data_IF_837758200123
#
_entry.id   IF_837758200123
#
_cell.length_a   1.000
_cell.length_b   1.000
_cell.length_c   1.000
_cell.angle_alpha   90.00
_cell.angle_beta   90.00
_cell.angle_gamma   90.00
#
_symmetry.space_group_name_H-M   'P 1'
#
loop_
_entity.id
_entity.type
_entity.pdbx_description
1 polymer ?
#
# COMPACT_ATOMS: atom_id res chain seq x y z
N UNK A 1 -24.46 23.78 -60.31
CA UNK A 1 -23.67 24.05 -60.47
C UNK A 1 -22.90 25.08 -59.31
N UNK A 2 -23.22 26.09 -58.99
CA UNK A 2 -22.64 26.95 -58.17
C UNK A 2 -22.33 26.56 -56.84
N UNK A 3 -23.12 25.67 -56.50
CA UNK A 3 -23.45 25.29 -54.75
C UNK A 3 -22.12 23.92 -54.69
N UNK A 4 -22.11 23.32 -55.81
CA UNK A 4 -20.93 21.94 -56.06
C UNK A 4 -19.63 23.30 -56.05
N UNK A 5 -19.22 24.25 -56.85
CA UNK A 5 -17.92 24.76 -56.32
C UNK A 5 -17.58 25.18 -55.09
N UNK A 6 -19.09 25.79 -54.00
CA UNK A 6 -18.94 26.54 -52.51
C UNK A 6 -18.82 25.32 -51.82
N UNK A 7 -19.35 24.04 -52.10
CA UNK A 7 -18.95 23.04 -51.03
C UNK A 7 -18.14 22.72 -51.34
N UNK A 8 -16.94 22.53 -52.75
CA UNK A 8 -15.31 22.11 -52.70
C UNK A 8 -14.67 23.24 -52.25
N UNK A 9 -15.33 24.62 -52.27
CA UNK A 9 -14.04 25.40 -51.57
C UNK A 9 -14.16 25.48 -50.38
N UNK A 10 -15.05 25.01 -49.07
CA UNK A 10 -14.97 25.17 -47.97
C UNK A 10 -14.25 23.73 -47.63
N UNK A 11 -14.23 22.74 -48.61
CA UNK A 11 -13.66 21.15 -47.80
C UNK A 11 -12.27 22.00 -48.47
N UNK A 12 -11.75 22.57 -49.39
CA UNK A 12 -10.24 22.48 -49.54
C UNK A 12 -9.64 23.64 -48.57
N UNK A 13 -11.20 25.01 -47.84
CA UNK A 13 -10.40 25.69 -47.03
C UNK A 13 -9.98 24.84 -45.69
N UNK A 14 -10.97 23.87 -45.01
CA UNK A 14 -10.62 23.13 -44.25
C UNK A 14 -9.16 22.49 -44.05
N UNK A 15 -8.84 21.82 -45.13
CA UNK A 15 -7.83 21.19 -45.18
C UNK A 15 -6.61 21.67 -45.17
N UNK A 16 -6.60 23.15 -44.98
CA UNK A 16 -4.99 23.78 -45.09
C UNK A 16 -5.11 24.30 -43.80
N UNK A 17 -6.27 23.92 -42.38
CA UNK A 17 -5.37 24.43 -41.53
C UNK A 17 -4.65 23.48 -40.58
N UNK A 18 -3.50 24.14 -40.52
CA UNK A 18 -2.74 23.10 -39.43
C UNK A 18 -3.17 23.05 -38.01
N UNK A 19 -2.99 21.56 -37.62
CA UNK A 19 -3.20 20.95 -36.15
C UNK A 19 -1.96 21.41 -35.71
N UNK A 20 -2.86 22.74 -34.78
CA UNK A 20 -2.29 23.04 -33.95
C UNK A 20 -1.97 22.01 -32.61
N UNK A 21 -1.60 21.58 -32.73
CA UNK A 21 -0.94 20.59 -31.03
C UNK A 21 -0.21 21.44 -30.56
N UNK A 22 -1.20 22.11 -30.00
CA UNK A 22 -0.45 23.47 -28.66
C UNK A 22 -1.42 22.63 -27.35
N UNK A 23 -0.21 22.14 -26.53
CA UNK A 23 -0.59 22.09 -25.34
C UNK A 23 -1.54 23.20 -24.34
N UNK A 24 -2.61 22.74 -24.27
CA UNK A 24 -3.25 23.60 -22.92
C UNK A 24 -2.46 23.75 -22.12
N UNK A 25 -2.31 24.85 -21.31
CA UNK A 25 -1.68 24.91 -20.19
C UNK A 25 -2.72 24.24 -19.30
N UNK A 26 -3.58 24.22 -19.23
CA UNK A 26 -4.45 23.79 -18.31
C UNK A 26 -5.12 22.17 -18.26
N UNK A 27 -3.61 21.45 -18.05
CA UNK A 27 -3.62 20.02 -17.26
C UNK A 27 -4.56 18.86 -17.56
N UNK A 28 -5.47 18.77 -18.94
CA UNK A 28 -6.31 17.95 -19.41
C UNK A 28 -5.90 17.62 -20.59
N UNK A 29 -5.35 16.45 -20.81
CA UNK A 29 -5.04 15.07 -21.90
C UNK A 29 -6.35 14.86 -22.25
N UNK A 30 -6.43 15.16 -23.73
CA UNK A 30 -7.09 15.11 -24.76
C UNK A 30 -7.30 13.20 -24.53
N UNK A 31 -8.58 12.86 -24.46
CA UNK A 31 -9.12 11.67 -24.94
C UNK A 31 -8.12 10.92 -26.23
N UNK A 32 -6.84 10.02 -26.03
CA UNK A 32 -6.22 9.34 -26.75
C UNK A 32 -6.17 7.59 -26.71
N UNK A 33 -6.24 6.45 -27.43
CA UNK A 33 -6.39 5.60 -26.76
C UNK A 33 -5.35 4.44 -26.13
N UNK A 34 -4.18 5.17 -26.00
CA UNK A 34 -2.85 5.06 -25.17
C UNK A 34 -2.60 6.00 -23.90
N UNK A 35 -3.89 6.12 -23.35
CA UNK A 35 -3.03 6.29 -22.11
C UNK A 35 -3.09 5.16 -20.87
N UNK A 36 -1.69 4.52 -20.49
CA UNK A 36 -1.56 4.11 -19.31
C UNK A 36 -2.07 4.10 -17.79
N UNK A 37 -2.55 3.72 -16.50
CA UNK A 37 -3.01 3.57 -15.65
C UNK A 37 -3.00 4.95 -15.37
N UNK A 38 -3.80 5.67 -14.93
CA UNK A 38 -3.97 6.96 -14.41
C UNK A 38 -2.86 7.03 -12.72
N UNK A 39 -1.73 7.47 -12.84
CA UNK A 39 -0.77 7.25 -11.75
C UNK A 39 -1.72 9.12 -11.43
N UNK A 40 -2.53 8.58 -10.49
CA UNK A 40 -2.40 10.50 -9.47
C UNK A 40 -1.08 10.62 -8.92
N UNK A 41 -1.09 11.94 -9.38
CA UNK A 41 -0.13 12.87 -9.07
C UNK A 41 0.34 13.10 -7.66
N UNK A 42 1.62 12.61 -6.75
CA UNK A 42 1.33 12.41 -5.42
C UNK A 42 1.11 14.19 -5.03
N UNK A 43 -0.04 14.24 -3.81
CA UNK A 43 -0.29 15.29 -3.67
C UNK A 43 0.48 15.95 -3.19
N UNK A 44 0.39 17.62 -3.89
CA UNK A 44 1.52 19.01 -3.50
C UNK A 44 1.64 19.37 -1.73
N UNK A 45 2.94 18.45 -1.38
CA UNK A 45 3.02 18.04 -0.27
C UNK A 45 3.56 19.41 0.61
N UNK A 46 3.07 20.30 0.89
CA UNK A 46 3.74 21.42 1.80
C UNK A 46 3.58 20.95 3.40
N UNK A 47 4.46 20.12 3.84
CA UNK A 47 4.39 19.93 5.29
C UNK A 47 4.97 20.57 5.97
N UNK A 48 4.35 21.67 6.59
CA UNK A 48 4.83 22.97 7.13
C UNK A 48 5.69 22.62 8.58
N UNK A 49 5.63 21.58 9.37
CA UNK A 49 6.25 21.17 10.43
C UNK A 49 7.55 20.00 10.34
N UNK A 50 8.68 20.70 11.09
CA UNK A 50 10.06 19.81 11.40
C UNK A 50 9.94 18.19 11.70
N UNK A 51 10.14 17.29 10.70
CA UNK A 51 10.06 15.67 11.48
C UNK A 51 9.03 15.36 10.66
N UNK A 52 8.10 15.75 9.63
CA UNK A 52 7.27 15.55 8.93
C UNK A 52 8.00 15.59 7.03
N UNK A 53 7.77 14.28 6.59
CA UNK A 53 7.73 14.66 5.42
C UNK A 53 7.08 13.88 4.35
N UNK A 54 7.07 13.51 3.03
CA UNK A 54 6.07 13.42 1.89
C UNK A 54 5.76 11.70 1.94
N UNK A 55 4.78 11.23 1.93
CA UNK A 55 4.57 10.02 1.55
C UNK A 55 3.34 9.90 0.73
N UNK A 56 3.17 8.63 -0.02
CA UNK A 56 2.52 8.20 -0.91
C UNK A 56 0.76 8.80 -0.95
N UNK A 57 0.23 8.97 0.64
CA UNK A 57 -0.46 9.10 1.01
C UNK A 57 -1.14 10.98 2.22
N UNK A 58 0.36 11.48 1.61
CA UNK A 58 0.09 13.00 2.56
C UNK A 58 1.71 13.06 3.36
N UNK A 59 1.39 13.70 4.45
CA UNK A 59 2.94 14.04 5.08
C UNK A 59 2.35 12.87 6.00
N UNK A 60 3.74 12.05 6.24
CA UNK A 60 4.35 11.09 7.95
C UNK A 60 5.38 11.94 8.81
N UNK A 61 4.89 11.33 9.73
CA UNK A 61 5.96 11.76 10.44
C UNK A 61 7.41 11.12 10.71
N UNK A 62 8.54 11.55 10.62
CA UNK A 62 10.04 10.61 10.80
C UNK A 62 9.90 10.38 12.20
N UNK A 63 9.90 9.05 12.18
CA UNK A 63 9.85 8.30 13.90
C UNK A 63 11.54 7.59 13.17
N UNK A 64 12.39 8.36 13.91
CA UNK A 64 13.75 7.02 14.19
C UNK A 64 13.30 5.69 15.32
N UNK A 65 13.35 5.26 15.08
CA UNK A 65 13.24 3.59 15.73
C UNK A 65 14.28 3.62 16.78
N UNK A 66 14.11 3.49 18.13
CA UNK A 66 15.08 3.07 18.91
C UNK A 66 15.82 1.99 18.39
N UNK A 67 17.10 1.62 18.60
CA UNK A 67 17.28 0.24 18.22
C UNK A 67 16.75 -0.62 19.36
N UNK A 68 16.53 -1.87 19.19
CA UNK A 68 16.11 -2.97 20.19
C UNK A 68 17.29 -3.62 21.19
N UNK A 69 18.25 -2.88 21.04
CA UNK A 69 19.87 -3.50 21.34
C UNK A 69 19.83 -3.19 22.92
N UNK A 70 18.73 -2.16 24.00
CA UNK A 70 18.56 -2.67 25.56
C UNK A 70 18.23 -3.49 25.86
N UNK A 71 18.79 -4.91 25.75
CA UNK A 71 19.02 -5.48 27.23
C UNK A 71 19.38 -5.37 28.57
N UNK A 72 18.52 -5.29 29.63
CA UNK A 72 19.04 -4.22 30.46
C UNK A 72 20.08 -6.01 31.79
N UNK A 73 20.29 -7.08 31.01
CA UNK A 73 20.76 -7.44 31.67
C UNK A 73 22.95 -7.79 31.50
N UNK A 74 23.06 -7.28 32.84
CA UNK A 74 24.60 -6.49 33.12
C UNK A 74 25.36 -8.27 33.11
N UNK A 75 25.95 -8.68 31.70
CA UNK A 75 27.25 -9.11 31.96
C UNK A 75 27.59 -10.04 30.71
N UNK A 76 28.71 -9.38 29.85
CA UNK A 76 29.72 -9.82 28.69
C UNK A 76 28.77 -11.02 27.74
N UNK A 77 28.21 -9.39 26.86
CA UNK A 77 28.65 -10.03 25.09
C UNK A 77 28.57 -8.79 24.91
N UNK A 78 29.42 -8.16 24.32
CA UNK A 78 28.84 -6.67 23.71
C UNK A 78 29.76 -6.92 22.64
N UNK A 79 29.89 -8.13 21.17
CA UNK A 79 30.54 -8.30 19.85
C UNK A 79 29.83 -8.76 19.06
N UNK A 80 28.86 -9.70 19.69
CA UNK A 80 27.93 -10.63 18.59
C UNK A 80 26.94 -9.43 17.77
N UNK A 81 26.16 -8.20 18.74
CA UNK A 81 25.34 -7.68 18.55
C UNK A 81 25.44 -6.86 16.91
N UNK A 82 26.50 -6.02 17.48
CA UNK A 82 27.19 -5.01 16.08
C UNK A 82 27.43 -5.88 14.70
N UNK A 83 28.41 -6.86 14.69
CA UNK A 83 28.09 -7.85 13.42
C UNK A 83 26.96 -7.95 12.68
N UNK A 84 26.09 -8.90 13.95
CA UNK A 84 24.72 -8.67 13.17
C UNK A 84 23.70 -7.66 12.07
N UNK A 85 23.99 -6.68 13.02
CA UNK A 85 23.01 -5.35 12.36
C UNK A 85 24.13 -4.97 11.66
N UNK A 86 25.29 -4.74 11.41
CA UNK A 86 26.46 -4.83 10.20
C UNK A 86 25.99 -5.57 8.95
N UNK A 87 25.41 -6.75 9.06
CA UNK A 87 25.19 -7.57 7.83
C UNK A 87 24.24 -7.34 7.77
N UNK A 88 23.17 -7.09 8.31
CA UNK A 88 21.46 -6.63 7.89
C UNK A 88 21.89 -5.58 6.98
N UNK A 89 22.67 -4.76 7.41
CA UNK A 89 22.60 -3.11 6.32
C UNK A 89 23.66 -3.85 5.28
N UNK A 90 24.69 -4.68 5.65
CA UNK A 90 25.44 -4.69 4.08
C UNK A 90 24.46 -5.68 3.10
N UNK A 91 23.37 -6.69 3.37
CA UNK A 91 22.43 -7.19 2.98
C UNK A 91 21.47 -6.13 2.10
N UNK A 92 20.88 -4.90 2.53
CA UNK A 92 19.97 -3.72 2.31
C UNK A 92 20.92 -3.51 1.82
N UNK A 93 22.25 -2.42 1.65
CA UNK A 93 22.90 -1.81 0.52
C UNK A 93 22.74 -3.03 -0.53
N UNK A 94 23.14 -4.07 -0.63
CA UNK A 94 23.35 -5.57 -1.46
C UNK A 94 21.86 -4.72 -2.66
N UNK A 95 21.24 -5.45 -1.45
CA UNK A 95 19.34 -5.51 -2.53
C UNK A 95 19.42 -4.17 -3.13
N UNK A 96 19.70 -3.06 -2.37
CA UNK A 96 19.95 -1.77 -3.27
C UNK A 96 20.43 -1.29 -4.59
N UNK A 97 21.26 -1.81 -4.69
CA UNK A 97 22.52 -2.12 -5.69
C UNK A 97 21.72 -3.08 -6.93
N UNK A 98 21.01 -4.57 -6.20
CA UNK A 98 20.41 -5.15 -7.19
C UNK A 98 19.38 -4.67 -8.29
N UNK A 99 18.35 -3.64 -7.28
CA UNK A 99 17.39 -2.59 -7.61
C UNK A 99 17.60 -1.36 -8.58
N UNK A 100 19.05 -0.69 -8.13
CA UNK A 100 19.75 0.20 -9.56
C UNK A 100 19.93 -0.65 -10.66
N UNK A 101 20.37 -1.77 -10.70
CA UNK A 101 20.56 -2.72 -11.84
C UNK A 101 19.55 -3.16 -12.50
N UNK A 102 18.43 -3.12 -11.77
CA UNK A 102 17.20 -3.36 -12.33
C UNK A 102 17.62 -5.13 -12.92
N UNK A 103 17.76 -5.91 -11.69
CA UNK A 103 17.56 -7.23 -11.40
C UNK A 103 16.54 -8.04 -10.98
N UNK A 104 16.05 -8.89 -11.50
CA UNK A 104 15.07 -9.35 -10.53
C UNK A 104 15.29 -9.91 -9.22
N UNK A 105 14.18 -9.58 -8.36
CA UNK A 105 14.48 -9.50 -6.81
C UNK A 105 13.67 -10.77 -6.25
N UNK A 106 14.00 -11.96 -5.66
CA UNK A 106 13.05 -12.71 -5.10
C UNK A 106 12.06 -12.14 -3.71
N UNK A 107 11.60 -12.68 -3.60
CA UNK A 107 9.84 -12.48 -2.58
C UNK A 107 10.56 -12.04 -1.21
N UNK A 108 11.39 -12.31 -0.76
CA UNK A 108 12.23 -12.07 0.60
C UNK A 108 13.17 -10.89 0.16
N UNK A 109 13.64 -10.48 -0.63
CA UNK A 109 14.83 -9.10 -0.92
C UNK A 109 13.09 -8.24 -0.73
N UNK A 110 12.05 -8.39 -2.06
CA UNK A 110 11.10 -7.34 -2.00
C UNK A 110 10.55 -6.73 -0.35
N UNK A 111 10.12 -8.26 0.10
CA UNK A 111 9.40 -7.71 1.41
C UNK A 111 10.26 -7.01 2.42
N UNK A 112 11.92 -7.20 2.23
CA UNK A 112 12.41 -6.17 3.29
C UNK A 112 12.34 -4.67 2.78
N UNK A 113 12.63 -4.79 1.61
CA UNK A 113 12.52 -2.98 0.77
C UNK A 113 11.25 -2.48 1.17
N UNK A 114 9.61 -3.76 1.51
CA UNK A 114 8.75 -3.20 1.22
C UNK A 114 8.26 -2.43 2.53
N UNK A 115 8.62 -3.55 3.86
CA UNK A 115 8.24 -3.86 4.94
C UNK A 115 9.28 -4.43 5.52
N UNK A 116 10.13 -4.16 6.28
CA UNK A 116 11.41 -4.74 7.42
C UNK A 116 10.61 -5.39 8.20
N UNK A 117 10.06 -4.94 9.33
CA UNK A 117 8.87 -5.63 10.33
C UNK A 117 8.12 -7.03 10.18
N UNK A 118 7.65 -6.77 8.69
CA UNK A 118 6.95 -7.86 7.92
C UNK A 118 7.87 -9.35 8.01
N UNK A 119 8.75 -8.72 6.83
CA UNK A 119 10.03 -9.66 6.57
C UNK A 119 10.87 -10.46 7.99
N UNK A 120 10.60 -9.63 8.94
CA UNK A 120 11.48 -9.60 10.70
C UNK A 120 10.77 -11.10 11.19
N UNK A 121 9.02 -10.41 10.74
CA UNK A 121 7.79 -11.79 11.73
C UNK A 121 7.84 -12.84 11.10
N UNK A 122 8.16 -13.09 9.76
CA UNK A 122 7.94 -14.19 9.26
C UNK A 122 8.82 -15.50 9.88
N UNK A 123 10.40 -14.75 9.97
CA UNK A 123 11.59 -15.95 10.50
C UNK A 123 11.10 -16.04 12.00
N UNK A 124 10.46 -14.95 12.40
CA UNK A 124 10.49 -14.73 14.05
C UNK A 124 9.67 -15.97 14.44
N UNK A 125 10.33 -16.91 15.55
CA UNK A 125 9.97 -18.11 16.25
C UNK A 125 9.69 -17.84 17.54
N UNK A 126 8.26 -17.59 17.64
CA UNK A 126 8.14 -17.15 19.22
C UNK A 126 6.68 -16.12 19.00
N UNK A 127 5.98 -15.83 20.39
CA UNK A 127 4.76 -15.25 20.61
C UNK A 127 4.94 -13.81 19.85
N UNK A 128 3.89 -13.23 18.47
CA UNK A 128 3.90 -12.42 18.19
C UNK A 128 2.20 -11.12 18.66
N UNK A 129 2.50 -10.10 19.01
CA UNK A 129 1.82 -9.09 19.46
C UNK A 129 0.84 -8.79 17.91
N UNK A 130 -0.49 -9.34 17.74
CA UNK A 130 -0.98 -8.48 16.23
C UNK A 130 -0.90 -7.15 16.34
N UNK A 131 -1.29 -6.63 17.28
CA UNK A 131 -1.78 -4.78 17.26
C UNK A 131 -0.09 -4.42 16.92
N UNK A 132 1.01 -4.69 17.56
CA UNK A 132 2.16 -4.37 17.80
C UNK A 132 2.84 -4.82 16.34
N UNK A 133 2.61 -5.73 15.82
CA UNK A 133 2.80 -6.29 14.32
C UNK A 133 2.44 -5.13 13.12
N UNK A 134 0.89 -4.93 13.50
CA UNK A 134 0.10 -4.48 12.36
C UNK A 134 0.62 -2.95 12.42
N UNK A 135 1.07 -2.07 13.62
CA UNK A 135 1.24 -0.85 14.00
C UNK A 135 2.78 -0.50 13.15
N UNK A 136 3.49 -1.47 13.47
CA UNK A 136 5.26 -1.40 12.87
C UNK A 136 5.11 -1.64 11.74
N UNK A 137 4.50 -1.91 10.94
CA UNK A 137 4.42 -2.17 9.30
C UNK A 137 3.91 -1.20 8.98
N UNK A 138 2.63 -0.50 9.34
CA UNK A 138 2.48 1.04 8.71
C UNK A 138 3.27 1.71 8.78
N UNK A 139 4.09 2.07 10.40
CA UNK A 139 5.24 2.75 10.39
C UNK A 139 6.17 2.52 8.91
N UNK A 140 6.67 1.44 8.56
CA UNK A 140 7.75 1.22 7.74
C UNK A 140 7.37 1.89 6.53
N UNK A 141 5.68 1.40 6.29
CA UNK A 141 5.16 1.70 5.17
C UNK A 141 4.98 3.65 4.83
N UNK A 142 5.23 3.79 5.62
CA UNK A 142 5.11 5.72 6.03
C UNK A 142 3.58 6.37 6.06
N UNK A 143 2.75 5.25 6.78
CA UNK A 143 1.49 5.63 6.51
C UNK A 143 1.38 7.71 7.16
N UNK A 144 0.55 8.19 6.90
CA UNK A 144 0.29 9.45 8.08
C UNK A 144 -0.39 9.04 9.26
N UNK A 145 -0.20 9.96 10.19
CA UNK A 145 -0.40 9.95 11.74
C UNK A 145 -2.52 9.11 11.99
N UNK A 146 -2.54 10.12 10.87
CA UNK A 146 -3.99 9.70 10.88
C UNK A 146 -4.64 8.44 10.42
N UNK A 147 -3.80 7.58 9.35
CA UNK A 147 -4.15 6.25 9.24
C UNK A 147 -3.41 5.78 10.32
N UNK A 148 -2.62 5.55 11.27
CA UNK A 148 -1.88 5.30 11.88
C UNK A 148 -2.30 4.99 13.07
N UNK A 149 -3.75 5.30 13.78
CA UNK A 149 -4.41 5.74 14.15
C UNK A 149 -5.28 4.27 14.23
N UNK A 150 -5.38 4.32 12.69
CA UNK A 150 -6.68 2.71 12.61
C UNK A 150 -5.63 1.56 12.60
N UNK A 151 -4.18 1.74 12.59
CA UNK A 151 -3.47 0.55 12.74
C UNK A 151 -3.55 -0.52 14.17
N UNK A 152 -4.29 -0.84 14.30
CA UNK A 152 -4.89 -1.82 15.20
C UNK A 152 -6.57 -2.96 15.07
N UNK A 153 -6.03 -3.92 15.18
CA UNK A 153 -7.04 -4.84 15.18
C UNK A 153 -8.48 -4.40 15.59
N UNK A 154 -8.50 -3.61 16.96
CA UNK A 154 -9.77 -2.98 17.39
C UNK A 154 -9.98 -2.19 16.70
N UNK A 155 -9.42 -1.11 16.33
CA UNK A 155 -9.79 0.13 15.52
C UNK A 155 -9.70 0.15 13.89
N UNK A 156 -9.19 -0.89 13.52
CA UNK A 156 -9.06 -1.17 11.80
C UNK A 156 -10.80 -2.60 11.61
N UNK A 157 -11.90 -1.40 11.54
CA UNK A 157 -12.98 -1.93 11.71
C UNK A 157 -13.81 -1.31 10.57
N UNK A 158 -15.08 -2.17 10.17
CA UNK A 158 -15.99 -1.55 9.38
C UNK A 158 -16.13 0.12 9.04
N UNK A 159 -16.50 0.61 10.76
CA UNK A 159 -16.74 1.41 10.84
C UNK A 159 -15.97 2.63 10.09
N UNK A 160 -14.79 2.20 10.61
CA UNK A 160 -13.46 3.01 10.54
C UNK A 160 -13.42 3.29 8.66
N UNK A 161 -13.36 2.13 7.98
CA UNK A 161 -13.81 1.63 6.59
C UNK A 161 -14.54 3.24 6.01
N UNK A 162 -15.61 2.91 6.26
CA UNK A 162 -17.38 3.22 6.08
C UNK A 162 -16.49 4.87 6.06
N UNK A 163 -15.98 5.58 7.51
CA UNK A 163 -15.68 6.87 7.40
C UNK A 163 -14.66 7.37 6.27
N UNK A 164 -13.72 6.53 6.11
CA UNK A 164 -12.34 6.78 5.08
C UNK A 164 -13.24 6.99 3.67
N UNK A 165 -14.28 5.89 3.19
CA UNK A 165 -14.54 5.49 2.57
C UNK A 165 -15.45 6.94 1.64
N UNK A 166 -16.76 7.61 2.93
CA UNK A 166 -17.07 8.20 2.47
C UNK A 166 -16.29 10.51 2.75
N UNK A 167 -14.53 9.78 3.13
CA UNK A 167 -13.85 11.18 3.04
C UNK A 167 -14.52 11.96 4.57
N UNK A 168 -14.76 11.30 5.51
CA UNK A 168 -15.13 11.48 6.68
C UNK A 168 -14.12 11.58 7.55
N UNK A 169 -13.11 10.30 7.50
CA UNK A 169 -11.88 10.26 8.02
C UNK A 169 -10.85 10.93 7.67
N UNK A 170 -10.09 11.77 8.08
CA UNK A 170 -8.57 12.04 7.70
C UNK A 170 -7.68 11.15 7.14
N UNK A 171 -7.45 9.72 7.18
CA UNK A 171 -6.79 8.72 6.64
C UNK A 171 -7.73 8.55 5.38
N UNK A 172 -7.25 8.37 4.00
CA UNK A 172 -7.78 8.37 2.90
C UNK A 172 -7.92 7.29 2.67
N UNK A 173 -8.99 6.55 1.71
CA UNK A 173 -9.69 4.80 1.16
C UNK A 173 -8.12 4.10 0.34
N UNK A 174 -7.45 5.02 0.02
CA UNK A 174 -6.36 4.50 -0.59
C UNK A 174 -5.15 4.14 0.03
N UNK A 175 -5.25 4.27 1.19
CA UNK A 175 -3.90 4.31 2.76
C UNK A 175 -4.42 2.67 2.80
N UNK A 176 -5.77 2.27 2.58
CA UNK A 176 -6.25 1.03 2.90
C UNK A 176 -5.37 -0.39 2.20
N UNK A 177 -4.87 -0.09 1.18
CA UNK A 177 -4.35 -1.30 0.81
C UNK A 177 -2.95 -1.45 1.36
N UNK A 178 -2.67 -0.32 1.61
CA UNK A 178 -1.13 -0.43 2.66
C UNK A 178 -1.76 -1.43 4.29
N UNK A 179 -2.74 -0.79 4.91
CA UNK A 179 -3.29 -1.33 6.04
C UNK A 179 -3.28 -2.61 5.89
N UNK A 180 -4.20 -3.18 5.13
CA UNK A 180 -4.71 -4.71 4.81
C UNK A 180 -3.42 -5.51 4.39
N UNK A 181 -2.63 -4.99 3.85
CA UNK A 181 -0.99 -5.56 3.63
C UNK A 181 -0.62 -5.99 5.38
N UNK A 182 -0.44 -4.37 5.82
CA UNK A 182 0.42 -5.01 7.00
C UNK A 182 -0.62 -5.66 8.14
N UNK A 183 -1.70 -5.61 7.89
CA UNK A 183 -2.55 -6.86 8.86
C UNK A 183 -2.69 -8.08 8.09
N UNK A 184 -2.74 -8.25 6.97
CA UNK A 184 -2.27 -9.87 6.67
C UNK A 184 -0.78 -10.27 6.95
N UNK A 185 0.29 -9.32 7.06
CA UNK A 185 1.40 -9.56 7.19
C UNK A 185 1.90 -9.71 5.72
N UNK A 186 1.57 -9.78 4.77
CA UNK A 186 1.91 -9.77 3.06
C UNK A 186 1.81 -11.35 2.89
N UNK A 187 0.27 -12.09 3.23
CA UNK A 187 0.60 -13.31 2.84
C UNK A 187 -1.15 -13.56 2.42
N UNK A 188 -1.26 -15.22 1.73
CA UNK A 188 -2.03 -15.13 1.40
C UNK A 188 -3.46 -16.06 2.56
N UNK A 189 -4.13 -15.11 2.87
CA UNK A 189 -5.57 -15.88 3.69
C UNK A 189 -6.94 -16.56 2.71
N UNK A 190 -7.03 -16.30 1.71
CA UNK A 190 -8.02 -16.62 0.96
C UNK A 190 -8.74 -18.22 1.27
N UNK A 191 -7.74 -19.36 1.74
CA UNK A 191 -8.55 -20.40 2.13
C UNK A 191 -9.28 -19.81 3.64
N UNK A 192 -8.99 -19.29 4.14
CA UNK A 192 -9.33 -19.07 5.54
C UNK A 192 -10.63 -17.80 5.51
N UNK A 193 -10.71 -16.89 4.49
CA UNK A 193 -11.69 -16.59 3.93
C UNK A 193 -12.43 -17.30 3.76
N UNK A 194 -12.10 -18.10 2.44
CA UNK A 194 -13.48 -18.53 2.17
C UNK A 194 -14.49 -19.37 3.29
N UNK A 195 -13.81 -20.16 4.32
CA UNK A 195 -14.53 -20.54 4.96
C UNK A 195 -15.17 -19.83 6.23
N UNK A 196 -14.35 -18.29 6.13
CA UNK A 196 -15.52 -17.61 7.57
C UNK A 196 -16.52 -16.97 6.13
N UNK A 197 -17.37 -17.29 4.58
CA UNK A 197 -18.22 -16.53 4.59
C UNK A 197 -17.85 -15.28 3.77
N UNK A 198 -16.68 -15.13 3.63
CA UNK A 198 -16.31 -13.73 2.83
C UNK A 198 -16.69 -13.73 1.52
N UNK A 199 -16.23 -15.03 0.88
CA UNK A 199 -17.71 -15.15 -0.35
C UNK A 199 -19.23 -14.91 -0.66
N UNK A 200 -19.66 -14.89 0.55
CA UNK A 200 -21.34 -14.90 0.77
C UNK A 200 -22.25 -13.56 0.74
N UNK A 201 -21.25 -12.46 0.31
CA UNK A 201 -21.35 -10.97 -0.29
C UNK A 201 -21.96 -10.61 -1.46
N UNK A 202 -22.22 -9.91 -1.62
CA UNK A 202 -23.22 -9.60 -3.45
C UNK A 202 -21.78 -9.79 -4.17
N UNK A 203 -20.70 -9.29 -3.73
CA UNK A 203 -19.27 -9.14 -4.91
C UNK A 203 -18.56 -10.91 -4.92
N UNK A 204 -19.44 -11.61 -4.38
CA UNK A 204 -19.03 -12.72 -4.27
C UNK A 204 -17.25 -13.09 -4.13
N UNK A 205 -17.30 -13.97 -4.76
CA UNK A 205 -15.39 -14.26 -4.71
C UNK A 205 -14.41 -13.27 -4.87
N UNK A 206 -15.13 -11.91 -5.64
CA UNK A 206 -14.03 -10.81 -5.67
C UNK A 206 -13.76 -10.40 -4.33
N UNK A 207 -14.01 -10.69 -3.11
CA UNK A 207 -14.01 -10.04 -2.20
C UNK A 207 -12.65 -10.81 -1.25
N UNK A 208 -12.80 -12.02 -1.88
CA UNK A 208 -11.17 -13.14 -1.60
C UNK A 208 -9.67 -12.24 -2.13
N UNK A 209 -10.20 -10.72 -3.01
CA UNK A 209 -8.46 -9.92 -3.56
C UNK A 209 -8.45 -9.00 -2.09
N UNK A 210 -9.36 -8.99 -1.25
CA UNK A 210 -8.71 -8.75 -0.08
C UNK A 210 -8.48 -9.23 0.58
N UNK A 211 -8.19 -10.69 0.68
CA UNK A 211 -7.53 -11.28 1.78
C UNK A 211 -5.83 -12.07 0.97
N UNK A 212 -5.85 -12.22 -0.26
CA UNK A 212 -4.65 -12.23 -1.20
C UNK A 212 -3.72 -11.00 -0.78
N UNK A 213 -2.46 -11.20 -0.12
CA UNK A 213 -2.21 -9.87 0.58
C UNK A 213 -0.25 -9.64 -0.29
N UNK A 214 -0.44 -10.78 -1.12
CA UNK A 214 1.40 -10.88 -1.66
C UNK A 214 1.69 -9.73 -2.31
N UNK A 215 2.52 -9.72 -2.34
CA UNK A 215 3.05 -8.54 -3.17
C UNK A 215 3.07 -8.57 -5.17
N UNK A 216 2.81 -7.55 -5.63
CA UNK A 216 2.84 -7.98 -7.66
C UNK A 216 1.40 -8.07 -7.35
N UNK A 217 0.69 -7.61 -6.41
CA UNK A 217 -0.71 -7.46 -6.98
C UNK A 217 -1.69 -6.29 -6.72
N UNK A 218 -1.62 -5.90 -7.81
CA UNK A 218 -2.17 -4.21 -7.73
C UNK A 218 -4.23 -3.88 -7.70
N UNK A 219 -4.34 -4.33 -6.40
CA UNK A 219 -6.16 -4.05 -6.43
C UNK A 219 -6.52 -2.35 -6.16
N UNK A 220 -6.98 -2.08 -7.65
CA UNK A 220 -7.54 -0.94 -7.51
C UNK A 220 -9.18 -1.36 -7.09
N UNK A 221 -8.97 -0.15 -5.41
CA UNK A 221 -10.16 -0.31 -5.08
C UNK A 221 -11.43 0.38 -5.73
N UNK A 222 -12.16 0.01 -6.41
CA UNK A 222 -13.49 0.81 -7.38
C UNK A 222 -14.62 0.70 -6.07
N UNK A 223 -15.81 1.08 -6.77
CA UNK A 223 -17.05 0.42 -6.09
C UNK A 223 -17.76 -0.64 -5.97
N UNK A 224 -17.10 -1.78 -6.44
CA UNK A 224 -17.78 -2.77 -6.78
C UNK A 224 -17.27 -3.56 -5.85
N UNK A 225 -16.67 -3.23 -4.98
CA UNK A 225 -15.81 -3.81 -3.53
C UNK A 225 -16.91 -3.46 -2.65
N UNK A 226 -17.61 -2.56 -2.47
CA UNK A 226 -17.99 -1.91 -0.74
C UNK A 226 -19.03 -3.19 -0.23
N UNK A 227 -19.48 -3.42 -0.70
CA UNK A 227 -20.10 -5.03 -0.41
C UNK A 227 -19.13 -5.88 0.29
N UNK A 228 -18.13 -5.84 0.19
CA UNK A 228 -16.94 -6.97 0.47
C UNK A 228 -16.57 -6.30 2.26
N UNK A 229 -17.01 -5.17 2.73
CA UNK A 229 -16.80 -4.66 3.76
C UNK A 229 -18.11 -4.96 5.08
N UNK A 230 -19.34 -5.84 4.37
CA UNK A 230 -20.00 -6.83 5.13
C UNK A 230 -19.24 -7.66 5.79
N UNK A 231 -18.51 -8.36 5.33
CA UNK A 231 -17.66 -9.38 5.77
C UNK A 231 -16.43 -9.04 6.21
N UNK A 232 -15.90 -7.32 6.52
CA UNK A 232 -14.69 -7.11 6.92
C UNK A 232 -13.71 -7.57 7.97
N UNK A 233 -14.72 -7.89 9.35
CA UNK A 233 -14.38 -8.36 10.15
C UNK A 233 -14.46 -9.99 10.02
N UNK A 234 -14.61 -10.71 9.03
CA UNK A 234 -14.31 -11.99 8.94
C UNK A 234 -13.16 -12.50 8.51
N UNK A 235 -12.94 -11.33 7.19
CA UNK A 235 -11.30 -10.61 7.17
C UNK A 235 -10.09 -10.88 8.08
N UNK A 236 -10.87 -10.16 8.70
CA UNK A 236 -9.92 -9.81 9.86
C UNK A 236 -9.18 -10.63 10.99
N UNK A 237 -10.32 -11.38 11.56
CA UNK A 237 -10.56 -12.98 12.02
C UNK A 237 -9.45 -13.52 11.67
N UNK A 238 -8.94 -14.05 10.27
CA UNK A 238 -8.19 -14.57 9.71
C UNK A 238 -6.96 -13.94 9.72
N UNK A 239 -6.74 -13.02 9.50
CA UNK A 239 -5.14 -11.99 9.90
C UNK A 239 -5.16 -11.96 11.44
N UNK A 240 -5.48 -12.06 12.21
CA UNK A 240 -5.54 -11.67 13.81
C UNK A 240 -4.97 -12.85 14.70
N UNK A 241 -5.63 -13.87 13.60
CA UNK A 241 -5.69 -16.01 14.21
C UNK A 241 -4.27 -16.00 13.25
N UNK A 242 -3.79 -15.43 12.42
CA UNK A 242 -2.17 -16.40 11.81
C UNK A 242 -1.30 -15.81 12.29
N UNK A 243 -1.70 -14.42 12.92
CA UNK A 243 -0.17 -14.10 14.07
C UNK A 243 -0.81 -14.38 15.58
N UNK A 244 -1.92 -14.79 15.80
CA UNK A 244 -1.63 -15.51 17.04
C UNK A 244 -1.74 -16.97 17.19
N UNK A 245 -1.46 -17.94 15.83
CA UNK A 245 -1.40 -19.50 16.15
C UNK A 245 0.17 -19.95 17.14
N UNK A 246 0.60 -18.93 17.54
CA UNK A 246 1.96 -19.66 19.08
C UNK A 246 1.32 -18.89 19.78
N UNK A 247 0.01 -19.08 20.19
CA UNK A 247 -0.46 -18.62 21.87
C UNK A 247 -1.52 -19.62 21.93
N UNK A 248 -1.82 -20.84 20.57
CA UNK A 248 -2.72 -21.77 20.90
C UNK A 248 -1.86 -23.73 20.92
N UNK A 249 -0.28 -23.20 20.83
CA UNK A 249 0.39 -24.64 21.05
C UNK A 249 0.81 -24.83 22.66
#
# INVERSE_FOLDING_TARGET
MAVCYALLAFVALFAILPDSDQCATSGLCGYGPSCGPVYQPPPSCGCAQRGYSCGSYGCYRHRVRGAKSFQPHRSRARVSTSLETDRELLKERAVLERVRNHDSLDSEEQLLLVSRSVAQNRHRNGPIDPNRAFYECCLDRKLPDACLSKCNFNTYNKQSLTAMYFKQDPCPLAAMKEMQFCAAQGRDHRDCCARNGVTTTLAGPKCLTFCDQRLGQENRLDMSFVPCFDRFESMKSCFWHDLTRYYKA
#
